data_IF_660932738452
#
_entry.id   IF_660932738452
#
_cell.length_a   1.000
_cell.length_b   1.000
_cell.length_c   1.000
_cell.angle_alpha   90.00
_cell.angle_beta   90.00
_cell.angle_gamma   90.00
#
_symmetry.space_group_name_H-M   'P 1'
#
loop_
_entity.id
_entity.type
_entity.pdbx_description
1 polymer ?
#
# COMPACT_ATOMS: atom_id res chain seq x y z
N UNK A 1 -31.73 -67.34 -0.82
CA UNK A 1 -31.13 -66.22 -0.82
C UNK A 1 -31.15 -65.33 -0.28
N UNK A 2 -29.98 -65.04 0.42
CA UNK A 2 -29.58 -64.13 0.73
C UNK A 2 -29.66 -62.86 0.36
N UNK A 3 -30.52 -61.95 1.34
CA UNK A 3 -30.82 -60.22 1.07
C UNK A 3 -29.01 -59.52 1.41
N UNK A 4 -28.43 -58.85 0.45
CA UNK A 4 -27.41 -57.86 0.90
C UNK A 4 -27.49 -56.63 0.87
N UNK A 5 -28.00 -55.99 2.35
CA UNK A 5 -27.93 -54.82 2.53
C UNK A 5 -26.95 -53.42 2.51
N UNK A 6 -27.61 -52.32 2.05
CA UNK A 6 -26.23 -51.79 1.41
C UNK A 6 -26.63 -50.55 2.77
N UNK A 7 -25.34 -50.73 3.28
CA UNK A 7 -25.40 -49.30 4.22
C UNK A 7 -24.79 -48.21 3.79
N UNK A 8 -25.65 -47.18 3.34
CA UNK A 8 -24.77 -45.81 2.56
C UNK A 8 -24.94 -44.78 3.78
N UNK A 9 -23.46 -44.65 4.36
CA UNK A 9 -22.69 -43.62 5.10
C UNK A 9 -22.98 -42.35 4.15
N UNK A 10 -23.93 -41.56 4.89
CA UNK A 10 -23.78 -40.17 4.33
C UNK A 10 -22.60 -39.53 5.25
N UNK A 11 -21.50 -38.96 4.83
CA UNK A 11 -20.58 -38.60 5.07
C UNK A 11 -21.20 -36.96 5.46
N UNK A 12 -21.73 -36.50 6.90
CA UNK A 12 -21.74 -34.97 7.05
C UNK A 12 -20.18 -34.61 6.77
N UNK A 13 -19.64 -33.64 6.11
CA UNK A 13 -18.66 -32.66 5.85
C UNK A 13 -19.49 -31.81 7.10
N UNK A 14 -18.57 -31.51 8.14
CA UNK A 14 -18.84 -30.09 8.98
C UNK A 14 -17.78 -29.10 8.27
N UNK A 15 -18.53 -28.37 7.52
CA UNK A 15 -17.86 -26.73 7.27
C UNK A 15 -17.54 -26.12 8.36
N UNK A 16 -16.42 -26.26 9.23
CA UNK A 16 -15.75 -25.15 10.66
C UNK A 16 -16.27 -24.15 9.76
N UNK A 17 -17.15 -22.93 9.76
CA UNK A 17 -17.24 -21.32 9.57
C UNK A 17 -16.38 -21.23 10.87
N UNK A 18 -15.20 -20.70 9.88
CA UNK A 18 -13.93 -19.89 10.66
C UNK A 18 -14.28 -18.70 11.30
N UNK A 19 -14.14 -18.54 12.08
CA UNK A 19 -14.41 -17.22 13.07
C UNK A 19 -13.94 -15.92 12.45
N UNK A 20 -14.98 -14.88 11.60
CA UNK A 20 -14.63 -13.34 11.02
C UNK A 20 -13.80 -12.90 12.02
N UNK A 21 -12.58 -12.50 11.83
CA UNK A 21 -11.46 -11.82 12.25
C UNK A 21 -12.20 -10.27 12.59
N UNK A 22 -12.57 -9.65 13.52
CA UNK A 22 -12.75 -8.68 13.34
C UNK A 22 -11.83 -7.41 14.13
N UNK A 23 -12.09 -6.13 14.19
CA UNK A 23 -11.09 -5.03 14.35
C UNK A 23 -12.05 -3.99 15.05
N UNK A 24 -10.69 -3.66 15.92
CA UNK A 24 -11.35 -2.17 16.17
C UNK A 24 -10.31 -1.12 16.63
N UNK A 25 -10.44 0.32 16.53
CA UNK A 25 -9.97 1.50 17.11
C UNK A 25 -9.01 0.85 18.90
N UNK A 26 -8.21 0.47 18.43
CA UNK A 26 -7.13 0.90 19.85
C UNK A 26 -6.93 2.01 20.21
N UNK A 27 -6.23 2.74 19.39
CA UNK A 27 -5.57 4.33 19.38
C UNK A 27 -5.95 5.08 17.94
N UNK A 28 -5.75 6.48 18.46
CA UNK A 28 -5.90 7.70 17.85
C UNK A 28 -4.69 8.27 18.40
N UNK A 29 -3.61 8.75 17.22
CA UNK A 29 -2.99 9.60 17.67
C UNK A 29 -2.32 10.54 16.45
N UNK A 30 -3.08 11.85 16.93
CA UNK A 30 -2.74 12.98 16.22
C UNK A 30 -1.80 13.36 15.74
N UNK A 31 -1.27 13.84 14.53
CA UNK A 31 -0.11 14.36 13.79
C UNK A 31 0.07 16.12 13.84
N UNK A 32 -1.41 16.51 13.81
CA UNK A 32 -1.64 18.03 13.73
C UNK A 32 -1.35 18.61 12.02
N UNK A 33 -1.16 19.43 11.49
CA UNK A 33 -0.42 20.47 10.37
C UNK A 33 0.50 19.67 9.89
N UNK A 34 1.00 19.76 8.78
CA UNK A 34 0.24 20.06 7.58
C UNK A 34 -0.56 18.71 7.12
N UNK A 35 -2.05 19.22 6.90
CA UNK A 35 -3.57 17.95 6.85
C UNK A 35 -3.43 17.35 5.07
N UNK A 36 -1.73 17.12 4.88
CA UNK A 36 -1.93 16.05 4.10
C UNK A 36 -1.24 15.68 4.06
N UNK A 37 -1.12 14.36 3.64
CA UNK A 37 -0.54 13.02 3.72
C UNK A 37 -0.69 11.65 1.86
N UNK A 38 0.28 10.86 2.53
CA UNK A 38 -0.07 9.55 1.65
C UNK A 38 1.00 8.56 2.20
N UNK A 39 1.53 7.91 1.52
CA UNK A 39 2.02 5.99 2.13
C UNK A 39 2.10 6.40 3.00
N UNK A 40 2.24 5.24 3.98
CA UNK A 40 2.56 5.10 5.10
C UNK A 40 3.29 3.47 5.14
N UNK A 41 4.77 3.47 6.02
CA UNK A 41 5.75 2.44 5.61
C UNK A 41 5.41 1.80 7.64
N UNK A 42 5.41 0.27 7.84
CA UNK A 42 5.94 0.04 8.82
C UNK A 42 7.23 -1.14 8.72
N UNK A 43 8.01 -0.72 9.20
CA UNK A 43 9.11 -0.91 9.75
C UNK A 43 9.07 -1.89 10.56
N UNK A 44 8.91 -3.42 10.67
CA UNK A 44 9.04 -4.68 11.48
C UNK A 44 10.49 -4.52 12.47
N UNK A 45 11.54 -4.80 12.23
CA UNK A 45 12.49 -4.76 12.78
C UNK A 45 12.72 -4.31 13.81
N UNK A 46 12.09 -2.24 13.52
CA UNK A 46 12.52 -1.30 14.30
C UNK A 46 11.37 -1.21 14.95
N UNK A 47 9.66 -1.62 15.02
CA UNK A 47 8.67 -1.33 15.40
C UNK A 47 8.96 0.56 15.10
N UNK A 48 8.73 0.89 14.05
CA UNK A 48 8.63 2.38 13.50
C UNK A 48 7.70 2.22 12.02
N UNK A 49 7.05 3.36 12.25
CA UNK A 49 5.80 4.03 11.57
C UNK A 49 6.33 5.27 10.57
N UNK A 50 6.39 4.83 9.69
CA UNK A 50 6.68 6.00 8.84
C UNK A 50 5.61 6.64 8.52
N UNK A 51 5.25 7.85 8.41
CA UNK A 51 3.63 8.47 7.83
C UNK A 51 4.33 9.58 6.49
N UNK A 52 4.16 10.00 5.60
CA UNK A 52 4.20 10.91 4.74
C UNK A 52 3.33 11.82 4.95
N UNK A 53 3.77 13.27 5.15
CA UNK A 53 2.95 14.32 6.41
C UNK A 53 3.22 15.52 5.74
N UNK A 54 2.68 15.84 4.51
CA UNK A 54 3.11 16.95 3.70
C UNK A 54 4.42 17.16 3.30
N UNK A 55 5.24 17.93 3.77
CA UNK A 55 6.43 18.61 3.37
C UNK A 55 7.52 17.65 4.41
N UNK A 56 6.96 16.70 4.96
CA UNK A 56 7.72 15.97 6.38
C UNK A 56 7.48 14.16 5.88
N UNK A 57 8.11 13.49 6.69
CA UNK A 57 7.93 11.95 7.33
C UNK A 57 7.92 12.16 8.53
N UNK A 58 6.48 12.12 9.39
CA UNK A 58 6.98 12.07 10.70
C UNK A 58 7.23 10.72 11.28
N UNK A 59 7.69 9.94 12.07
CA UNK A 59 8.11 8.54 12.22
C UNK A 59 7.42 8.96 13.64
N UNK A 60 6.42 7.28 13.80
CA UNK A 60 6.17 7.33 15.18
C UNK A 60 6.12 5.43 15.70
N UNK A 61 6.54 5.23 16.84
CA UNK A 61 6.98 3.78 18.01
C UNK A 61 5.59 3.44 17.01
N UNK A 62 5.13 2.37 16.62
CA UNK A 62 4.13 1.59 16.34
C UNK A 62 3.22 0.77 17.21
N UNK A 63 3.84 0.63 18.50
CA UNK A 63 3.26 -0.09 19.46
C UNK A 63 2.87 0.97 20.01
N UNK A 64 3.37 2.24 20.57
CA UNK A 64 2.81 3.00 21.24
C UNK A 64 1.72 4.08 21.13
N UNK A 65 2.11 4.73 20.05
CA UNK A 65 2.46 5.67 19.24
C UNK A 65 2.69 7.15 19.05
N UNK A 66 3.80 7.02 20.60
CA UNK A 66 4.36 8.46 20.24
C UNK A 66 5.83 8.46 19.20
N UNK A 67 5.21 10.12 18.80
CA UNK A 67 6.12 10.42 18.41
C UNK A 67 7.48 10.43 18.28
N UNK A 68 8.33 9.29 17.39
CA UNK A 68 9.99 9.61 18.22
C UNK A 68 10.80 10.90 16.90
N UNK A 69 10.03 11.67 16.02
CA UNK A 69 10.71 12.41 15.33
C UNK A 69 10.32 12.58 14.02
N UNK A 70 10.84 14.00 13.35
CA UNK A 70 10.56 13.91 11.92
C UNK A 70 11.65 14.06 10.96
N UNK A 71 11.50 13.79 9.85
CA UNK A 71 12.29 13.97 8.55
C UNK A 71 11.51 15.41 7.67
N UNK A 72 12.74 16.08 8.00
CA UNK A 72 12.18 17.74 7.62
C UNK A 72 12.83 18.18 5.84
N UNK A 73 12.30 18.72 5.19
CA UNK A 73 12.87 19.41 4.17
C UNK A 73 12.58 19.01 2.85
N UNK A 74 11.52 18.36 2.72
CA UNK A 74 10.64 18.45 1.40
C UNK A 74 9.40 19.48 0.82
N UNK A 75 9.94 20.38 0.80
CA UNK A 75 8.80 21.49 0.60
C UNK A 75 7.75 21.13 -0.41
N UNK A 76 8.48 20.72 -1.45
CA UNK A 76 7.51 20.18 -2.50
C UNK A 76 6.11 19.16 -2.21
N UNK A 77 6.60 18.08 -1.18
CA UNK A 77 5.75 17.38 -0.61
C UNK A 77 6.47 15.56 -0.47
N UNK A 78 5.93 15.32 0.08
CA UNK A 78 6.10 13.38 0.24
C UNK A 78 5.01 13.17 0.07
N UNK A 79 5.33 11.81 -0.52
CA UNK A 79 4.61 10.75 -1.06
C UNK A 79 4.89 9.55 -0.42
N UNK A 80 6.14 8.76 -1.27
CA UNK A 80 6.43 7.52 -0.85
C UNK A 80 7.60 7.28 0.29
N UNK A 81 7.92 6.34 0.79
CA UNK A 81 8.78 6.06 1.64
C UNK A 81 9.36 4.54 1.57
N UNK A 82 10.52 4.31 1.67
CA UNK A 82 10.99 3.37 1.23
C UNK A 82 12.58 2.98 2.78
N UNK A 83 12.44 1.68 3.06
CA UNK A 83 13.46 1.47 4.37
C UNK A 83 14.33 0.45 3.87
N UNK A 84 15.65 0.99 4.02
CA UNK A 84 17.01 -0.01 4.16
C UNK A 84 18.03 -0.09 4.95
N UNK A 85 17.34 -0.87 6.47
CA UNK A 85 17.52 -1.33 7.26
C UNK A 85 19.18 -1.63 7.11
N UNK A 86 19.43 -2.26 6.30
CA UNK A 86 20.92 -2.82 5.74
C UNK A 86 22.12 -1.32 5.89
N UNK A 87 21.72 -0.21 5.21
CA UNK A 87 22.68 0.85 5.27
C UNK A 87 22.57 1.86 6.87
N UNK A 88 21.45 1.37 6.86
CA UNK A 88 20.81 2.71 7.91
C UNK A 88 20.25 3.57 7.57
N UNK A 89 19.52 3.47 6.42
CA UNK A 89 18.88 4.46 5.34
C UNK A 89 17.60 4.23 5.41
N UNK A 90 16.59 5.06 5.29
CA UNK A 90 15.68 5.60 4.39
C UNK A 90 15.39 6.30 3.26
N UNK A 91 14.59 6.25 2.55
CA UNK A 91 14.45 6.74 1.52
C UNK A 91 12.97 7.92 1.63
N UNK A 92 12.72 9.16 1.13
CA UNK A 92 11.37 9.60 0.41
C UNK A 92 11.28 10.03 -0.76
N UNK A 93 10.79 10.93 -1.30
CA UNK A 93 10.08 11.92 -2.00
C UNK A 93 10.17 13.89 -1.35
N UNK A 94 10.54 14.28 -2.72
CA UNK A 94 10.56 15.59 -2.69
C UNK A 94 9.16 16.03 -4.09
N UNK A 95 8.69 15.83 -4.42
CA UNK A 95 8.00 14.80 -5.57
C UNK A 95 7.74 16.26 -6.37
N UNK A 96 7.32 17.23 -6.36
CA UNK A 96 7.54 18.89 -6.94
C UNK A 96 8.93 18.97 -7.48
N UNK A 97 9.75 18.60 -6.25
CA UNK A 97 11.36 19.21 -7.25
C UNK A 97 11.66 18.08 -8.04
N UNK A 98 11.18 16.41 -8.01
CA UNK A 98 11.48 15.64 -8.73
C UNK A 98 12.75 14.96 -8.21
N UNK A 99 12.69 14.84 -6.64
CA UNK A 99 14.04 14.04 -6.35
C UNK A 99 13.65 12.59 -5.22
N UNK A 100 14.43 12.16 -5.32
CA UNK A 100 14.13 11.19 -3.57
C UNK A 100 15.54 11.53 -2.59
N UNK A 101 15.24 11.93 -1.70
CA UNK A 101 15.74 12.51 -0.38
C UNK A 101 16.21 10.95 0.82
N UNK A 102 17.43 10.92 0.97
CA UNK A 102 17.74 10.17 1.37
C UNK A 102 17.54 10.83 3.30
N UNK A 103 17.43 9.54 4.41
CA UNK A 103 17.79 9.95 5.49
C UNK A 103 18.27 9.04 6.31
N UNK A 104 18.50 9.68 7.47
CA UNK A 104 19.32 8.69 8.35
C UNK A 104 18.14 7.99 9.23
N UNK A 105 17.92 6.39 9.47
CA UNK A 105 17.29 6.08 10.12
C UNK A 105 17.02 6.14 11.89
N UNK A 106 18.30 6.73 12.55
CA UNK A 106 18.62 7.08 13.73
C UNK A 106 18.10 8.16 14.29
N UNK A 107 18.59 9.24 13.91
CA UNK A 107 19.10 10.70 13.74
C UNK A 107 17.73 11.47 12.88
N UNK A 108 16.87 10.71 11.98
CA UNK A 108 15.80 11.27 11.18
C UNK A 108 16.42 12.41 9.53
N UNK A 109 17.63 12.68 9.89
CA UNK A 109 18.31 14.13 9.45
C UNK A 109 18.38 13.51 7.77
N UNK A 110 17.94 14.36 7.10
CA UNK A 110 18.13 14.54 5.84
C UNK A 110 19.32 14.34 5.45
N UNK A 111 19.88 13.03 4.29
CA UNK A 111 21.23 13.28 3.73
C UNK A 111 21.09 13.77 2.21
N UNK A 112 21.99 13.08 1.16
CA UNK A 112 21.60 13.20 -0.39
C UNK A 112 20.00 13.30 -0.73
N UNK A 113 20.24 14.65 -2.18
CA UNK A 113 18.84 14.47 -2.46
C UNK A 113 19.81 13.75 -3.32
N UNK A 114 18.57 13.16 -4.64
CA UNK A 114 19.35 12.19 -5.62
C UNK A 114 18.37 12.74 -6.79
N UNK A 115 18.43 13.58 -7.98
CA UNK A 115 17.22 13.34 -9.02
C UNK A 115 16.77 11.98 -9.68
N UNK A 116 15.71 12.73 -9.36
CA UNK A 116 14.68 11.38 -9.83
C UNK A 116 14.18 11.71 -11.22
N UNK A 117 12.49 11.66 -11.42
CA UNK A 117 12.04 12.57 -12.70
C UNK A 117 10.91 13.31 -12.03
N UNK A 118 9.63 14.35 -12.70
CA UNK A 118 8.58 14.81 -12.36
C UNK A 118 7.80 13.73 -11.49
N UNK A 119 7.06 14.29 -10.35
CA UNK A 119 6.16 13.22 -10.04
C UNK A 119 6.75 12.27 -9.41
N UNK A 120 8.01 12.27 -8.53
CA UNK A 120 8.41 11.32 -7.46
C UNK A 120 7.40 11.52 -6.64
N UNK A 121 6.85 9.75 -6.53
CA UNK A 121 5.77 9.05 -6.25
C UNK A 121 6.13 7.99 -4.82
N UNK A 122 5.06 6.71 -5.20
CA UNK A 122 5.85 5.57 -4.70
C UNK A 122 7.20 5.49 -4.09
N UNK A 123 7.83 4.69 -3.23
CA UNK A 123 8.77 4.27 -3.35
C UNK A 123 9.12 3.24 -2.63
N UNK A 124 9.86 2.17 -3.21
CA UNK A 124 9.76 0.99 -3.09
C UNK A 124 11.37 0.11 -2.41
N UNK A 125 12.11 -0.41 -1.91
CA UNK A 125 13.01 -1.12 -1.34
C UNK A 125 12.90 -2.64 -2.03
N UNK A 126 13.31 -3.34 -3.24
CA UNK A 126 13.91 -4.23 -3.35
C UNK A 126 14.94 -4.91 -2.96
N UNK A 127 14.90 -6.06 -2.10
CA UNK A 127 15.79 -6.77 -1.30
C UNK A 127 16.46 -7.38 -2.36
N UNK A 128 15.72 -8.00 -3.26
CA UNK A 128 16.50 -9.44 -4.11
C UNK A 128 17.77 -8.19 -4.80
N UNK A 129 17.36 -7.16 -5.17
CA UNK A 129 18.74 -6.45 -5.88
C UNK A 129 19.50 -5.62 -4.99
N UNK A 130 18.82 -5.48 -3.69
CA UNK A 130 19.06 -4.51 -2.82
C UNK A 130 18.84 -3.15 -3.41
N UNK A 131 18.11 -2.45 -4.14
CA UNK A 131 17.60 -1.01 -4.53
C UNK A 131 16.48 -0.54 -4.32
N UNK A 132 16.35 1.16 -4.52
CA UNK A 132 15.37 1.48 -4.02
C UNK A 132 14.59 1.45 -5.70
N UNK A 133 13.45 1.50 -6.12
CA UNK A 133 13.01 2.34 -6.69
C UNK A 133 12.06 2.98 -6.57
N UNK A 134 11.85 3.88 -6.92
CA UNK A 134 11.14 5.42 -7.27
C UNK A 134 10.04 5.73 -8.54
N UNK A 135 9.16 5.58 -8.11
CA UNK A 135 7.67 5.94 -8.96
C UNK A 135 7.61 6.97 -9.25
N UNK A 136 7.99 7.60 -10.83
CA UNK A 136 7.60 9.13 -10.68
C UNK A 136 6.37 8.67 -12.01
N UNK A 137 5.17 8.87 -11.49
CA UNK A 137 4.03 8.56 -12.14
C UNK A 137 3.83 9.45 -13.40
N UNK A 138 3.58 10.83 -13.38
CA UNK A 138 3.80 11.41 -14.27
C UNK A 138 4.61 11.51 -16.13
N UNK A 139 5.71 11.13 -15.30
CA UNK A 139 6.96 10.97 -16.06
C UNK A 139 7.13 9.79 -16.89
N UNK A 140 6.42 8.58 -16.46
CA UNK A 140 6.12 6.84 -16.42
C UNK A 140 7.17 5.99 -16.75
N UNK A 141 8.09 6.56 -15.52
CA UNK A 141 9.28 5.87 -15.59
C UNK A 141 9.68 5.70 -13.94
N UNK A 142 10.61 4.72 -14.30
CA UNK A 142 10.98 3.87 -12.39
C UNK A 142 12.33 4.45 -12.46
N UNK A 143 13.02 5.50 -11.62
CA UNK A 143 13.96 5.44 -10.96
C UNK A 143 14.77 4.54 -10.40
N UNK A 144 15.99 4.17 -11.02
CA UNK A 144 16.24 2.94 -9.79
C UNK A 144 17.69 4.10 -8.75
N UNK A 145 17.75 3.60 -7.32
CA UNK A 145 19.00 3.90 -6.79
C UNK A 145 19.38 3.08 -6.05
N UNK A 146 20.72 2.77 -5.93
CA UNK A 146 21.87 2.01 -5.20
C UNK A 146 21.45 2.91 -3.56
N UNK A 147 21.36 2.33 -2.78
CA UNK A 147 21.07 2.75 -1.58
C UNK A 147 22.85 2.88 -0.53
N UNK A 148 23.94 2.21 -1.41
CA UNK A 148 25.00 2.26 -0.75
C UNK A 148 25.76 3.18 -1.15
N UNK A 149 25.49 4.16 -2.15
CA UNK A 149 26.48 5.36 -2.88
C UNK A 149 25.00 6.49 -3.10
N UNK A 150 24.14 6.19 -2.29
CA UNK A 150 22.63 7.29 -2.83
C UNK A 150 22.96 7.99 -4.53
N UNK A 151 23.08 7.27 -5.43
CA UNK A 151 23.37 7.53 -6.72
C UNK A 151 21.88 7.36 -7.57
N UNK A 152 21.21 7.52 -8.40
CA UNK A 152 20.40 6.78 -9.27
C UNK A 152 21.56 5.77 -10.36
N UNK A 153 21.05 4.62 -10.69
CA UNK A 153 21.83 4.16 -11.70
C UNK A 153 21.36 3.56 -13.03
N UNK A 154 20.07 3.92 -13.25
CA UNK A 154 18.94 3.15 -14.04
C UNK A 154 17.54 4.11 -14.13
N UNK A 155 17.24 4.32 -15.29
CA UNK A 155 15.91 4.53 -15.59
C UNK A 155 15.09 3.33 -16.36
N UNK A 156 13.80 3.19 -15.95
CA UNK A 156 12.82 2.08 -16.42
C UNK A 156 11.87 2.65 -17.22
N UNK A 157 11.73 2.62 -18.84
CA UNK A 157 10.39 3.26 -19.06
C UNK A 157 9.25 2.11 -18.91
N UNK A 158 8.60 2.52 -17.98
CA UNK A 158 7.07 1.54 -17.78
C UNK A 158 5.85 1.70 -18.55
N UNK A 159 6.19 2.89 -19.73
CA UNK A 159 4.90 3.26 -21.11
C UNK A 159 3.85 3.48 -20.89
N UNK A 160 3.68 4.14 -19.61
CA UNK A 160 2.11 4.53 -19.05
C UNK A 160 2.07 5.29 -17.71
N UNK A 161 1.35 5.93 -17.12
CA UNK A 161 1.30 6.83 -15.74
C UNK A 161 1.13 5.45 -15.14
N UNK A 162 1.74 5.98 -13.70
CA UNK A 162 2.47 4.86 -12.54
C UNK A 162 1.40 5.08 -11.41
N UNK A 163 1.46 4.30 -10.58
CA UNK A 163 0.90 4.68 -8.91
C UNK A 163 2.03 4.02 -8.05
N UNK A 164 2.04 3.11 -7.33
CA UNK A 164 2.10 2.51 -6.41
C UNK A 164 2.55 0.73 -7.30
N UNK A 165 4.33 0.37 -6.94
CA UNK A 165 4.90 -0.88 -6.86
C UNK A 165 4.91 -1.62 -5.61
N UNK A 166 5.09 -3.03 -5.63
CA UNK A 166 5.70 -4.10 -4.60
C UNK A 166 7.17 -4.83 -4.99
N UNK A 167 7.50 -5.12 -4.35
CA UNK A 167 8.73 -6.29 -4.36
C UNK A 167 8.08 -7.67 -4.24
N UNK A 168 8.36 -8.27 -5.11
CA UNK A 168 8.44 -9.55 -4.99
C UNK A 168 9.34 -10.68 -4.42
N UNK A 169 10.34 -10.21 -3.80
CA UNK A 169 11.23 -10.95 -3.24
C UNK A 169 11.70 -12.05 -4.22
N UNK A 170 11.77 -11.79 -5.36
CA UNK A 170 12.13 -12.80 -6.23
C UNK A 170 12.74 -12.34 -7.43
N UNK A 171 13.33 -11.20 -7.77
CA UNK A 171 13.85 -10.33 -8.37
C UNK A 171 12.81 -9.71 -9.75
N UNK A 172 11.61 -9.73 -9.10
CA UNK A 172 10.82 -9.22 -9.90
C UNK A 172 10.19 -8.13 -8.62
N UNK A 173 9.59 -6.66 -9.35
CA UNK A 173 8.88 -5.70 -9.17
C UNK A 173 7.82 -5.44 -10.02
N UNK A 174 6.60 -5.34 -9.08
CA UNK A 174 5.15 -5.04 -9.70
C UNK A 174 5.12 -3.34 -9.35
N UNK A 175 4.21 -3.21 -10.64
CA UNK A 175 4.18 -1.59 -10.52
C UNK A 175 2.43 -1.13 -11.18
N UNK A 176 1.76 -0.74 -10.09
CA UNK A 176 0.68 -0.54 -11.16
C UNK A 176 0.46 0.29 -12.49
N UNK A 177 -0.27 0.26 -13.28
CA UNK A 177 -0.42 0.70 -14.25
C UNK A 177 -1.28 1.72 -14.38
N UNK A 178 -1.41 2.99 -13.61
CA UNK A 178 -2.87 3.28 -13.48
C UNK A 178 -3.67 3.93 -14.76
N UNK A 179 -2.70 4.45 -15.98
CA UNK A 179 -3.58 5.07 -16.89
C UNK A 179 -3.98 3.57 -18.14
N UNK A 180 -2.94 3.10 -17.96
CA UNK A 180 -3.35 1.71 -18.83
C UNK A 180 -3.78 0.40 -18.70
N UNK A 181 -4.39 0.11 -17.17
CA UNK A 181 -5.09 -0.45 -16.47
C UNK A 181 -4.15 -2.05 -16.75
N UNK A 182 -3.14 -2.04 -16.03
CA UNK A 182 -2.13 -3.00 -16.04
C UNK A 182 -1.27 -3.18 -14.77
N UNK A 183 -0.93 -3.86 -14.81
CA UNK A 183 0.27 -4.35 -13.99
C UNK A 183 1.06 -4.99 -14.89
N UNK A 184 2.63 -3.68 -14.47
CA UNK A 184 3.60 -3.58 -14.89
C UNK A 184 4.63 -4.55 -14.33
N UNK A 185 5.42 -5.79 -14.72
CA UNK A 185 6.04 -6.12 -14.15
C UNK A 185 7.71 -5.61 -14.70
N UNK A 186 8.57 -5.58 -13.43
CA UNK A 186 10.16 -5.21 -13.58
C UNK A 186 10.78 -6.54 -13.21
N UNK A 187 11.82 -6.55 -14.10
CA UNK A 187 12.90 -7.61 -13.36
C UNK A 187 14.29 -6.36 -13.34
N UNK A 188 14.24 -6.93 -11.75
CA UNK A 188 14.82 -5.73 -10.73
C UNK A 188 16.79 -6.50 -10.96
N UNK A 189 17.29 -7.14 -11.74
CA UNK A 189 18.59 -7.43 -12.19
C UNK A 189 18.67 -6.35 -13.34
N UNK A 190 18.08 -6.69 -14.56
CA UNK A 190 18.06 -5.97 -15.43
C UNK A 190 17.87 -4.46 -15.38
N UNK A 191 16.55 -4.09 -14.62
CA UNK A 191 16.54 -3.08 -14.68
C UNK A 191 15.67 -2.15 -15.93
N UNK A 192 14.36 -3.85 -16.78
CA UNK A 192 13.93 -3.56 -17.50
C UNK A 192 12.08 -4.28 -17.42
N UNK A 193 11.34 -3.68 -17.88
CA UNK A 193 10.27 -4.07 -18.01
C UNK A 193 10.12 -5.28 -19.06
N UNK A 194 9.89 -6.34 -18.32
CA UNK A 194 9.39 -8.16 -18.53
C UNK A 194 7.80 -8.51 -18.85
N UNK A 195 7.20 -8.06 -18.60
CA UNK A 195 5.94 -7.67 -18.62
C UNK A 195 4.85 -6.75 -18.48
N UNK A 196 3.73 -6.96 -19.41
CA UNK A 196 2.36 -5.79 -19.15
C UNK A 196 1.09 -6.77 -19.10
N UNK A 197 0.29 -6.56 -17.99
CA UNK A 197 -0.54 -7.66 -17.96
C UNK A 197 -1.71 -6.58 -17.20
N UNK A 198 -2.88 -6.38 -18.69
CA UNK A 198 -3.88 -5.91 -18.16
C UNK A 198 -4.96 -6.52 -17.66
N UNK A 199 -5.40 -5.65 -16.57
CA UNK A 199 -6.50 -5.72 -15.83
C UNK A 199 -7.93 -5.16 -16.03
N UNK A 200 -8.49 -5.36 -17.08
CA UNK A 200 -9.16 -4.42 -17.32
C UNK A 200 -10.57 -4.28 -16.73
N UNK A 201 -10.68 -5.03 -15.70
CA UNK A 201 -12.09 -4.33 -14.82
C UNK A 201 -11.59 -3.86 -13.80
N UNK A 202 -10.30 -3.04 -13.37
CA UNK A 202 -9.44 -2.58 -13.00
C UNK A 202 -9.54 -0.56 -13.55
N UNK A 203 -10.40 0.08 -12.71
CA UNK A 203 -10.14 1.45 -13.34
C UNK A 203 -9.16 1.81 -12.32
N UNK A 204 -7.65 2.69 -12.74
CA UNK A 204 -7.36 3.49 -12.34
C UNK A 204 -6.27 2.70 -11.04
N UNK A 205 -5.77 1.17 -11.45
CA UNK A 205 -5.33 0.27 -9.68
C UNK A 205 -4.41 1.61 -9.30
N UNK A 206 -4.61 1.53 -7.60
CA UNK A 206 -3.76 2.57 -6.54
C UNK A 206 -2.96 2.07 -6.06
N UNK A 207 -3.72 1.39 -4.82
CA UNK A 207 -3.38 0.76 -3.89
C UNK A 207 -2.64 -1.37 -4.31
N UNK A 208 -1.48 -1.80 -4.16
CA UNK A 208 -0.95 -3.08 -4.24
C UNK A 208 -0.36 -3.45 -3.16
N UNK A 209 -0.93 -4.43 -3.06
CA UNK A 209 0.02 -5.45 -2.12
C UNK A 209 0.03 -7.06 -2.66
N UNK A 210 1.09 -7.97 -2.19
CA UNK A 210 1.26 -9.17 -2.24
C UNK A 210 1.57 -10.55 -1.18
N UNK A 211 1.08 -11.43 -1.82
CA UNK A 211 1.60 -12.60 -1.33
C UNK A 211 2.26 -13.54 -1.55
N UNK A 212 3.84 -13.10 -1.38
CA UNK A 212 5.04 -13.63 -1.88
C UNK A 212 5.46 -15.01 -1.84
N UNK A 213 4.28 -15.95 -0.97
CA UNK A 213 4.52 -16.97 -0.78
C UNK A 213 3.23 -18.25 -1.99
N UNK A 214 2.42 -17.23 -1.95
CA UNK A 214 1.05 -17.75 -3.07
C UNK A 214 1.31 -17.08 -4.56
N UNK A 215 2.24 -16.13 -4.46
CA UNK A 215 2.52 -15.23 -5.95
C UNK A 215 1.26 -14.63 -6.65
N UNK A 216 0.46 -13.83 -5.18
CA UNK A 216 -0.31 -13.35 -5.54
C UNK A 216 0.04 -12.03 -5.23
N UNK A 217 -0.90 -10.88 -6.22
CA UNK A 217 -1.10 -9.61 -6.39
C UNK A 217 -2.62 -9.13 -5.94
N UNK A 218 -2.53 -8.12 -5.42
CA UNK A 218 -4.05 -7.45 -4.46
C UNK A 218 -3.58 -6.46 -4.96
N UNK A 219 -4.94 -5.66 -5.55
CA UNK A 219 -4.95 -4.72 -6.47
C UNK A 219 -5.80 -3.67 -6.45
N UNK A 220 -5.84 -2.89 -5.54
CA UNK A 220 -7.22 -2.77 -5.42
C UNK A 220 -7.49 -1.01 -6.13
N UNK A 221 -8.80 -0.88 -6.75
CA UNK A 221 -9.13 0.01 -7.92
C UNK A 221 -10.05 0.98 -7.53
N UNK A 222 -9.99 2.25 -8.45
CA UNK A 222 -10.91 3.36 -8.19
C UNK A 222 -12.61 3.24 -8.20
N UNK A 223 -12.69 1.96 -9.77
CA UNK A 223 -13.98 1.49 -9.18
C UNK A 223 -14.48 0.76 -8.36
N UNK A 224 -14.21 0.76 -6.75
CA UNK A 224 -14.39 0.02 -6.07
C UNK A 224 -14.32 -1.57 -6.23
N UNK A 225 -13.85 -1.75 -7.08
CA UNK A 225 -12.80 -2.98 -6.97
C UNK A 225 -11.45 -3.68 -6.43
N UNK A 226 -11.25 -4.94 -5.68
CA UNK A 226 -10.09 -5.56 -5.82
C UNK A 226 -9.61 -6.48 -6.71
N UNK A 227 -8.87 -6.66 -7.51
CA UNK A 227 -8.64 -7.38 -8.34
C UNK A 227 -7.11 -8.80 -7.83
N UNK A 228 -7.82 -9.91 -8.25
CA UNK A 228 -6.45 -10.77 -7.51
C UNK A 228 -5.58 -11.05 -9.05
N UNK A 229 -4.45 -10.81 -9.00
CA UNK A 229 -2.95 -11.14 -9.92
C UNK A 229 -2.48 -12.25 -9.94
N UNK A 230 -2.27 -13.27 -10.56
CA UNK A 230 -1.25 -14.13 -10.37
C UNK A 230 0.16 -13.50 -11.23
N UNK A 231 0.85 -13.31 -9.91
CA UNK A 231 2.15 -12.62 -9.98
C UNK A 231 3.39 -13.15 -11.17
N UNK A 232 3.23 -14.91 -11.08
CA UNK A 232 3.65 -15.33 -12.43
C UNK A 232 3.60 -15.16 -13.56
N UNK A 233 2.58 -15.07 -14.25
CA UNK A 233 1.47 -15.14 -15.58
C UNK A 233 0.90 -13.84 -15.85
N UNK A 234 0.26 -13.17 -14.65
CA UNK A 234 -0.42 -11.80 -15.03
C UNK A 234 -2.07 -11.95 -15.23
N UNK A 235 -2.31 -13.59 -14.69
CA UNK A 235 -3.84 -13.78 -15.10
C UNK A 235 -4.41 -13.23 -13.86
N UNK A 236 -5.92 -12.81 -14.34
CA UNK A 236 -6.66 -12.24 -13.67
C UNK A 236 -7.42 -13.75 -12.67
N UNK A 237 -7.25 -13.90 -11.08
CA UNK A 237 -8.06 -15.22 -10.59
C UNK A 237 -9.43 -14.47 -9.83
N UNK A 238 -9.41 -13.17 -9.47
CA UNK A 238 -10.90 -12.85 -8.69
C UNK A 238 -10.86 -11.32 -8.82
N UNK A 239 -12.21 -10.85 -8.92
CA UNK A 239 -12.02 -9.52 -8.68
C UNK A 239 -13.48 -9.49 -7.55
N UNK A 240 -13.42 -8.97 -6.75
CA UNK A 240 -14.06 -8.69 -5.20
C UNK A 240 -14.76 -6.96 -5.30
N UNK A 241 -15.93 -6.69 -4.20
CA UNK A 241 -16.30 -5.53 -4.29
C UNK A 241 -15.28 -4.79 -3.28
N UNK A 242 -14.85 -4.12 -2.94
CA UNK A 242 -14.14 -3.18 -1.74
C UNK A 242 -15.34 -1.60 -1.92
N UNK A 243 -15.37 -1.19 -0.34
CA UNK A 243 -15.22 0.31 -0.68
C UNK A 243 -15.05 1.40 -1.51
N UNK A 244 -15.28 2.91 -1.45
CA UNK A 244 -15.31 3.91 -2.41
C UNK A 244 -13.60 4.60 -1.92
N UNK A 245 -13.06 5.24 -3.24
CA UNK A 245 -11.97 5.70 -3.05
C UNK A 245 -10.63 4.97 -2.37
N UNK A 246 -10.63 4.02 -2.68
CA UNK A 246 -9.41 3.34 -2.22
C UNK A 246 -7.83 4.16 -2.64
N UNK A 247 -7.45 3.84 -1.84
CA UNK A 247 -5.71 4.50 -2.06
C UNK A 247 -4.51 3.51 -1.61
N UNK A 248 -4.68 2.71 -0.68
CA UNK A 248 -4.22 1.22 0.01
C UNK A 248 -4.56 0.22 -0.17
N UNK A 249 -3.69 -0.40 -0.18
CA UNK A 249 -3.98 -1.88 0.47
C UNK A 249 -2.33 -2.80 1.12
N UNK A 250 -3.42 -3.37 1.93
CA UNK A 250 -2.38 -4.67 2.85
C UNK A 250 -2.66 -6.04 2.89
N UNK A 251 -1.56 -7.14 2.99
CA UNK A 251 -1.71 -8.31 2.77
C UNK A 251 -1.08 -8.95 4.36
N UNK A 252 -2.13 -9.33 5.32
CA UNK A 252 -1.53 -10.20 6.34
C UNK A 252 -1.56 -11.60 5.97
N UNK A 253 -0.03 -12.31 6.08
CA UNK A 253 0.21 -13.74 5.39
C UNK A 253 0.20 -14.39 7.02
N UNK A 254 -0.41 -14.08 8.03
CA UNK A 254 -0.04 -14.70 9.24
C UNK A 254 -1.71 -15.31 9.09
N UNK A 255 -2.61 -14.52 8.77
CA UNK A 255 -4.07 -14.89 8.87
C UNK A 255 -5.18 -14.59 7.31
N UNK A 256 -4.12 -14.64 6.86
CA UNK A 256 -4.60 -14.59 5.12
C UNK A 256 -5.77 -13.83 4.78
N UNK A 257 -5.57 -12.36 5.16
CA UNK A 257 -6.51 -11.63 5.48
C UNK A 257 -6.00 -10.26 4.22
N UNK A 258 -6.64 -9.79 3.11
CA UNK A 258 -5.81 -8.87 2.48
C UNK A 258 -6.85 -7.60 2.71
N UNK A 259 -6.42 -6.45 2.86
CA UNK A 259 -7.42 -4.88 3.11
C UNK A 259 -6.99 -4.12 2.07
N UNK A 260 -8.04 -3.48 1.95
CA UNK A 260 -7.70 -2.04 1.44
C UNK A 260 -8.74 -1.10 1.78
N UNK A 261 -8.08 0.23 2.48
CA UNK A 261 -8.45 1.26 3.13
C UNK A 261 -8.83 2.19 2.06
N UNK A 262 -10.36 2.82 2.48
CA UNK A 262 -11.44 3.80 1.52
C UNK A 262 -11.55 4.67 2.06
N UNK A 263 -11.85 6.05 1.15
CA UNK A 263 -12.14 7.16 1.56
C UNK A 263 -13.26 7.25 2.36
N UNK A 264 -14.38 6.27 2.30
CA UNK A 264 -15.90 6.15 2.37
C UNK A 264 -15.83 5.96 4.34
N UNK A 265 -14.78 5.82 4.54
CA UNK A 265 -14.62 5.86 6.11
C UNK A 265 -14.83 4.33 6.47
N UNK A 266 -14.00 2.71 5.53
CA UNK A 266 -14.06 2.05 5.26
C UNK A 266 -12.55 1.30 5.36
N UNK A 267 -12.30 -0.10 5.76
CA UNK A 267 -11.74 -1.25 5.63
C UNK A 267 -12.55 -2.01 5.03
N UNK A 268 -11.56 -2.57 3.96
CA UNK A 268 -12.61 -3.53 3.20
C UNK A 268 -11.64 -4.86 3.49
N UNK A 269 -12.45 -5.56 4.15
CA UNK A 269 -11.74 -7.06 4.17
C UNK A 269 -12.02 -7.99 3.81
N UNK A 270 -10.99 -9.09 3.02
CA UNK A 270 -10.99 -10.15 2.20
C UNK A 270 -10.39 -11.26 2.68
N UNK A 271 -10.89 -12.71 2.83
CA UNK A 271 -9.97 -13.88 3.29
C UNK A 271 -9.53 -14.23 1.56
N UNK A 272 -8.33 -14.82 1.98
CA UNK A 272 -7.60 -15.79 1.58
C UNK A 272 -8.11 -17.21 1.51
N UNK A 273 -8.96 -17.77 0.95
CA UNK A 273 -9.75 -19.31 1.13
C UNK A 273 -8.30 -20.44 0.62
N UNK A 274 -7.86 -20.21 -0.27
CA UNK A 274 -6.88 -20.50 -1.08
C UNK A 274 -6.29 -19.64 -2.26
N UNK A 275 -5.31 -19.73 -2.49
CA UNK A 275 -4.31 -18.86 -3.82
C UNK A 275 -5.39 -18.74 -5.04
N UNK A 276 -6.50 -19.69 -5.41
CA UNK A 276 -7.44 -19.16 -6.34
C UNK A 276 -8.82 -18.97 -5.58
N UNK A 277 -9.31 -19.16 -4.52
CA UNK A 277 -10.70 -18.76 -3.88
C UNK A 277 -10.43 -17.39 -2.58
N UNK A 278 -11.15 -16.60 -2.87
CA UNK A 278 -11.64 -15.35 -2.00
C UNK A 278 -12.89 -15.34 -1.94
N UNK A 279 -13.00 -14.41 -0.66
CA UNK A 279 -13.98 -14.43 -0.04
C UNK A 279 -14.51 -12.49 0.75
N UNK A 280 -14.91 -12.05 -0.01
CA UNK A 280 -15.52 -10.64 1.04
C UNK A 280 -16.01 -11.05 2.57
N UNK A 281 -15.32 -10.48 3.20
CA UNK A 281 -16.09 -10.48 4.80
C UNK A 281 -16.43 -9.23 5.29
N UNK A 282 -16.82 -8.49 6.49
CA UNK A 282 -17.27 -7.04 6.39
C UNK A 282 -16.44 -6.72 7.03
N UNK A 283 -16.56 -5.04 6.11
CA UNK A 283 -15.63 -4.45 6.07
C UNK A 283 -15.52 -3.63 7.85
N UNK A 284 -14.57 -3.27 8.22
CA UNK A 284 -14.37 -2.60 9.36
C UNK A 284 -14.45 -1.25 9.29
N UNK A 285 -15.43 -0.29 10.02
CA UNK A 285 -15.44 0.66 10.14
C UNK A 285 -14.54 1.78 10.82
N UNK A 286 -14.27 2.61 9.90
CA UNK A 286 -13.42 3.67 9.95
C UNK A 286 -14.00 5.17 10.00
N UNK A 287 -12.69 6.17 9.72
CA UNK A 287 -13.02 7.51 9.91
C UNK A 287 -13.21 7.60 8.26
N UNK A 288 -13.90 8.43 7.33
CA UNK A 288 -14.17 8.94 6.27
C UNK A 288 -12.80 9.58 5.89
N UNK A 289 -12.21 9.64 5.11
CA UNK A 289 -10.76 10.27 4.42
C UNK A 289 -9.53 9.34 4.44
N UNK A 290 -10.42 7.93 5.60
CA UNK A 290 -9.09 7.02 5.29
C UNK A 290 -8.66 6.22 4.42
N UNK A 291 -8.05 6.51 3.55
CA UNK A 291 -7.80 6.16 1.97
C UNK A 291 -6.27 5.63 2.08
N UNK A 292 -4.96 5.88 2.51
CA UNK A 292 -3.57 5.14 2.72
C UNK A 292 -4.14 4.33 4.21
N UNK A 293 -3.01 3.41 4.29
CA UNK A 293 -2.83 2.01 4.88
C UNK A 293 -1.60 1.72 4.84
N UNK A 294 -1.31 0.85 6.36
CA UNK A 294 0.12 -0.24 6.02
C UNK A 294 -0.28 -1.10 7.04
N UNK A 295 0.15 -2.23 7.48
CA UNK A 295 0.25 -3.26 8.21
C UNK A 295 1.61 -3.79 9.37
N UNK A 296 1.52 -3.71 10.44
CA UNK A 296 2.37 -4.66 11.17
C UNK A 296 1.99 -6.26 10.86
N UNK A 297 2.51 -7.34 10.39
CA UNK A 297 2.04 -8.38 9.68
C UNK A 297 2.42 -9.25 11.23
N UNK A 298 3.30 -9.02 12.08
CA UNK A 298 3.58 -9.88 13.36
C UNK A 298 2.40 -9.83 14.12
N UNK A 299 1.98 -8.78 14.94
CA UNK A 299 0.53 -8.38 15.19
C UNK A 299 -0.78 -8.58 14.38
N UNK A 300 -0.78 -8.05 13.48
CA UNK A 300 -2.04 -8.09 12.83
C UNK A 300 -2.80 -6.59 12.27
N UNK A 301 -1.93 -5.40 13.20
CA UNK A 301 -2.52 -4.62 13.85
C UNK A 301 -2.45 -3.53 12.19
N UNK A 302 -3.33 -2.83 11.70
CA UNK A 302 -3.35 -2.05 10.76
C UNK A 302 -2.99 -0.07 11.55
N UNK A 303 -2.82 0.42 10.02
CA UNK A 303 -2.33 1.82 10.44
C UNK A 303 -3.07 2.74 9.33
N UNK A 304 -4.04 3.77 9.45
CA UNK A 304 -4.71 4.05 8.58
C UNK A 304 -4.63 5.38 8.80
N UNK A 305 -4.43 6.32 8.16
CA UNK A 305 -4.39 7.83 8.26
C UNK A 305 -5.45 8.69 7.71
N UNK A 306 -6.32 9.11 8.11
CA UNK A 306 -7.70 10.14 8.45
C UNK A 306 -7.05 11.61 9.24
N UNK A 307 -8.16 12.37 8.67
CA UNK A 307 -8.47 14.08 8.60
C UNK A 307 -9.55 14.06 8.85
N UNK A 308 -10.37 14.95 9.91
CA UNK A 308 -11.70 15.67 10.04
C UNK A 308 -11.84 16.36 9.10
N UNK A 309 -13.08 16.35 8.18
CA UNK A 309 -13.57 17.32 7.30
C UNK A 309 -14.42 18.15 7.96
N UNK A 310 -15.42 19.38 7.36
CA UNK A 310 -16.55 20.03 7.50
C UNK A 310 -17.64 19.24 6.84
N UNK A 311 -18.69 18.81 7.33
CA UNK A 311 -19.48 17.84 6.40
C UNK A 311 -20.29 18.83 5.42
N UNK A 312 -20.19 20.46 6.09
CA UNK A 312 -20.98 21.45 5.50
C UNK A 312 -20.06 22.44 4.39
N UNK A 313 -18.80 22.08 4.47
CA UNK A 313 -18.23 23.25 3.54
C UNK A 313 -18.10 22.35 1.95
N UNK A 314 -18.23 23.23 1.16
CA UNK A 314 -18.28 23.14 -0.21
C UNK A 314 -17.28 22.28 -0.59
N UNK A 315 -17.65 21.03 -1.19
CA UNK A 315 -16.75 20.35 -1.91
C UNK A 315 -15.98 21.02 -3.46
N UNK A 316 -14.66 21.20 -3.33
CA UNK A 316 -14.43 21.54 -4.53
C UNK A 316 -14.35 20.71 -5.90
N UNK A 317 -14.30 20.85 -6.85
CA UNK A 317 -14.61 20.05 -8.21
C UNK A 317 -13.30 19.62 -8.28
N UNK A 318 -13.11 17.99 -8.23
CA UNK A 318 -12.06 17.45 -8.54
C UNK A 318 -10.86 17.45 -9.90
N UNK A 319 -9.77 17.18 -9.70
CA UNK A 319 -8.95 17.30 -10.65
C UNK A 319 -9.39 16.79 -12.10
N UNK A 320 -9.78 16.79 -13.57
CA UNK A 320 -9.93 15.63 -14.62
C UNK A 320 -11.25 15.17 -14.54
N UNK A 321 -11.82 16.19 -14.01
CA UNK A 321 -13.76 15.77 -13.94
C UNK A 321 -13.96 14.40 -12.93
N UNK A 322 -13.28 14.12 -12.45
CA UNK A 322 -13.39 13.56 -10.92
C UNK A 322 -14.36 14.24 -9.74
N UNK A 323 -15.36 13.26 -8.81
CA UNK A 323 -15.96 14.37 -8.19
C UNK A 323 -15.00 14.85 -6.75
N UNK A 324 -15.42 15.64 -6.34
CA UNK A 324 -14.20 16.76 -5.40
C UNK A 324 -14.12 15.89 -4.32
N UNK A 325 -13.18 16.10 -3.39
CA UNK A 325 -13.11 15.58 -2.00
C UNK A 325 -13.43 16.99 -0.99
N UNK A 326 -13.95 17.03 0.47
CA UNK A 326 -13.81 18.14 1.18
C UNK A 326 -12.39 18.26 1.80
N UNK A 327 -12.26 19.43 2.14
CA UNK A 327 -10.83 19.54 2.76
C UNK A 327 -10.88 19.60 4.24
N UNK A 328 -9.34 18.47 4.59
CA UNK A 328 -9.26 18.28 5.61
C UNK A 328 -9.53 19.73 6.74
N UNK A 329 -10.15 19.75 7.64
CA UNK A 329 -10.04 20.56 8.71
C UNK A 329 -8.09 20.63 9.54
N UNK A 330 -8.04 22.20 9.35
CA UNK A 330 -6.81 22.34 10.09
C UNK A 330 -6.44 21.95 11.07
N UNK A 331 -5.13 20.82 10.90
CA UNK A 331 -4.45 20.44 12.17
C UNK A 331 -5.25 19.28 12.95
N UNK A 332 -6.13 18.60 11.71
CA UNK A 332 -6.48 17.39 11.98
C UNK A 332 -6.10 15.74 11.82
N UNK A 333 -5.14 15.85 10.85
CA UNK A 333 -4.94 14.75 10.46
C UNK A 333 -4.30 14.03 11.55
N UNK A 334 -4.52 12.91 11.81
CA UNK A 334 -4.10 11.48 12.77
C UNK A 334 -3.92 10.07 12.11
N UNK A 335 -3.21 9.17 12.65
CA UNK A 335 -3.28 7.64 12.56
C UNK A 335 -4.24 6.85 13.35
N UNK A 336 -5.12 6.35 13.19
CA UNK A 336 -6.06 5.67 13.43
C UNK A 336 -4.76 3.72 13.70
N UNK A 337 -4.96 3.44 14.58
CA UNK A 337 -4.43 1.89 15.20
C UNK A 337 -5.54 0.80 15.39
N UNK A 338 -5.80 0.14 14.43
CA UNK A 338 -6.61 -0.81 14.32
C UNK A 338 -6.01 -2.31 14.95
N UNK A 339 -6.74 -2.61 15.65
CA UNK A 339 -6.05 -4.15 16.65
C UNK A 339 -6.93 -5.07 15.82
N UNK A 340 -6.55 -6.52 15.86
CA UNK A 340 -7.61 -7.52 15.74
C UNK A 340 -8.24 -7.63 16.85
N UNK A 341 -9.40 -8.33 17.29
CA UNK A 341 -10.16 -9.00 18.25
C UNK A 341 -9.43 -10.30 18.36
N UNK A 342 -9.23 -10.78 19.61
CA UNK A 342 -9.04 -12.00 19.96
C UNK A 342 -10.01 -12.90 20.25
#
# INVERSE_FOLDING_TARGET
MRKLAIVLLAGFAATTAQAQTSYHVAKTVALGAPDRWDYLVYDGPSHRLYVSHGDRVTVLDGKDGSILGQVEGMPGGTHGIGIVGAVGKGYTDDGKAGEAVAFDLQTFKTGKRIKAENDADGITFDPSSGHIFVVNGDSKVLTVIDPKTDTAIATVDAGGGLEYAVSGNNGKLYVNGAEKKEIVRVDTASNKVDAHWPIPDCTSPHGLAIDTKAQRLFVSCVNSVLTVVNAQNGAVVATLPIGTGTDGAAFDPSRKLIFSSNYDGTVSVIREVSPDKYQAQDSIKTQITGKNMTIDPASGRLFVTVADIDPNAPVPPGPNGRPGRPRPLPGSLKVLFLDPDH
#
